data_IF_662304986225
#
_entry.id   IF_662304986225
#
_cell.length_a   1.000
_cell.length_b   1.000
_cell.length_c   1.000
_cell.angle_alpha   90.00
_cell.angle_beta   90.00
_cell.angle_gamma   90.00
#
_symmetry.space_group_name_H-M   'P 1'
#
loop_
_entity.id
_entity.type
_entity.pdbx_description
1 polymer ?
#
# COMPACT_ATOMS: atom_id res chain seq x y z
N UNK A 1 -14.25 18.69 0.19
CA UNK A 1 -13.55 17.80 -0.06
C UNK A 1 -14.61 16.48 -0.48
N UNK A 2 -14.62 16.11 -1.86
CA UNK A 2 -15.64 14.90 -1.92
C UNK A 2 -15.52 13.52 -1.73
N UNK A 3 -15.86 12.46 -2.03
CA UNK A 3 -16.01 11.11 -1.98
C UNK A 3 -14.91 10.57 -2.65
N UNK A 4 -14.66 10.99 -3.82
CA UNK A 4 -13.24 10.68 -4.56
C UNK A 4 -11.95 11.03 -3.61
N UNK A 5 -11.96 12.44 -3.55
CA UNK A 5 -11.08 12.94 -3.13
C UNK A 5 -10.64 12.30 -1.59
N UNK A 6 -11.56 11.73 -0.53
CA UNK A 6 -11.83 11.14 0.85
C UNK A 6 -10.88 9.88 0.18
N UNK A 7 -11.22 9.35 -0.33
CA UNK A 7 -11.11 7.74 -1.00
C UNK A 7 -9.79 8.03 -1.90
N UNK A 8 -9.02 8.49 -2.66
CA UNK A 8 -7.39 9.10 -2.75
C UNK A 8 -6.89 9.11 -1.65
N UNK A 9 -7.16 10.05 -1.05
CA UNK A 9 -6.70 10.40 0.60
C UNK A 9 -6.42 9.50 1.21
N UNK A 10 -7.57 8.33 1.94
CA UNK A 10 -7.74 7.54 2.51
C UNK A 10 -6.24 6.11 1.79
N UNK A 11 -6.29 6.09 0.54
CA UNK A 11 -5.46 5.45 0.10
C UNK A 11 -4.23 5.88 0.35
N UNK A 12 -3.98 6.79 0.00
CA UNK A 12 -2.50 7.47 -0.32
C UNK A 12 -2.01 7.39 1.70
N UNK A 13 -2.74 7.50 2.45
CA UNK A 13 -2.35 7.46 3.49
C UNK A 13 -2.18 6.18 4.32
N UNK A 14 -3.06 4.94 3.86
CA UNK A 14 -2.87 3.34 4.27
C UNK A 14 -1.26 2.56 3.14
N UNK A 15 -1.41 3.36 2.07
CA UNK A 15 -0.24 3.07 1.22
C UNK A 15 1.23 3.73 1.78
N UNK A 16 1.19 4.67 2.70
CA UNK A 16 2.21 5.61 3.23
C UNK A 16 2.47 5.01 4.36
N UNK A 17 1.69 4.67 5.27
CA UNK A 17 1.43 3.92 6.44
C UNK A 17 2.38 2.19 6.15
N UNK A 18 1.77 1.66 4.75
CA UNK A 18 2.20 0.05 5.09
C UNK A 18 3.67 0.05 4.17
N UNK A 19 4.33 1.22 3.53
CA UNK A 19 5.28 1.73 2.92
C UNK A 19 6.57 1.72 4.49
N UNK A 20 6.17 2.34 5.26
CA UNK A 20 6.72 2.73 6.59
C UNK A 20 6.79 1.27 7.91
N UNK A 21 5.44 0.66 7.80
CA UNK A 21 5.47 -0.22 8.20
C UNK A 21 6.30 -1.65 8.11
N UNK A 22 6.65 -1.41 6.65
CA UNK A 22 7.10 -3.03 5.58
C UNK A 22 8.35 -3.39 6.61
N UNK A 23 9.76 -3.98 5.63
CA UNK A 23 10.52 -5.18 6.60
C UNK A 23 11.45 -4.67 8.00
N UNK A 24 11.37 -3.22 8.23
CA UNK A 24 11.70 -3.37 9.66
C UNK A 24 10.98 -3.12 11.17
N UNK A 25 9.58 -3.20 11.16
CA UNK A 25 9.11 -4.11 12.19
C UNK A 25 8.81 -5.20 12.02
N UNK A 26 8.64 -5.61 11.20
CA UNK A 26 8.26 -7.56 10.82
C UNK A 26 9.92 -8.34 11.30
N UNK A 27 10.88 -7.73 11.04
CA UNK A 27 11.51 -8.54 11.72
C UNK A 27 11.81 -8.17 13.59
N UNK A 28 11.88 -7.55 14.34
CA UNK A 28 11.21 -7.32 15.58
C UNK A 28 10.22 -8.69 16.07
N UNK A 29 9.11 -9.42 15.05
CA UNK A 29 8.71 -10.45 15.06
C UNK A 29 9.08 -11.26 15.41
N UNK A 30 10.46 -12.18 15.19
CA UNK A 30 11.42 -12.99 15.17
C UNK A 30 12.42 -12.94 16.12
N UNK A 31 13.09 -11.54 16.04
CA UNK A 31 14.05 -11.63 17.13
C UNK A 31 13.95 -9.97 17.68
N UNK A 32 13.49 -10.11 19.04
CA UNK A 32 13.22 -9.03 19.52
C UNK A 32 14.24 -8.31 20.47
N UNK A 33 15.35 -8.99 20.32
CA UNK A 33 16.49 -7.86 20.39
C UNK A 33 17.70 -8.26 19.40
N UNK A 34 17.71 -7.40 18.09
CA UNK A 34 18.58 -7.28 17.36
C UNK A 34 20.48 -7.07 17.56
N UNK A 35 20.92 -6.99 19.28
CA UNK A 35 22.27 -6.85 19.92
C UNK A 35 22.32 -7.94 20.52
N UNK A 36 21.43 -9.10 20.54
CA UNK A 36 21.25 -10.55 21.06
C UNK A 36 22.56 -11.48 20.44
N UNK A 37 23.44 -11.52 20.44
CA UNK A 37 24.28 -12.31 19.63
C UNK A 37 23.50 -13.84 20.20
N UNK A 38 22.62 -14.30 21.64
CA UNK A 38 21.69 -15.88 21.20
C UNK A 38 20.66 -15.59 20.62
N UNK A 39 20.50 -14.88 20.28
CA UNK A 39 18.71 -15.00 19.60
C UNK A 39 18.37 -15.60 18.98
N UNK A 40 17.57 -16.80 19.28
CA UNK A 40 17.21 -18.42 19.18
C UNK A 40 16.07 -17.62 17.82
N UNK A 41 17.29 -17.86 16.68
CA UNK A 41 16.48 -18.09 15.54
C UNK A 41 15.54 -19.14 15.60
N UNK A 42 14.27 -19.03 15.20
CA UNK A 42 13.53 -19.98 15.05
C UNK A 42 13.30 -20.18 13.70
N UNK A 43 13.39 -21.48 13.52
CA UNK A 43 12.79 -22.08 11.91
C UNK A 43 11.78 -21.37 11.32
N UNK A 44 10.56 -21.41 12.20
CA UNK A 44 9.40 -20.56 11.61
C UNK A 44 10.19 -18.64 11.36
N UNK A 45 10.64 -18.51 11.92
CA UNK A 45 11.41 -16.72 11.86
C UNK A 45 11.02 -16.49 10.22
N UNK A 46 11.92 -17.19 9.44
CA UNK A 46 12.10 -16.74 7.90
C UNK A 46 10.91 -16.76 7.28
N UNK A 47 9.85 -17.93 7.34
CA UNK A 47 8.45 -18.25 6.98
C UNK A 47 7.67 -16.88 7.36
N UNK A 48 7.75 -16.14 8.44
CA UNK A 48 7.30 -15.34 9.12
C UNK A 48 7.08 -13.58 8.52
N UNK A 49 8.33 -13.73 8.38
CA UNK A 49 8.85 -12.12 7.85
C UNK A 49 8.84 -12.23 6.02
N UNK A 50 8.66 -13.61 5.49
CA UNK A 50 8.11 -13.35 4.50
C UNK A 50 7.00 -13.36 4.30
N UNK A 51 5.76 -14.13 4.94
CA UNK A 51 4.32 -13.94 5.04
C UNK A 51 4.37 -12.20 5.61
N UNK A 52 4.73 -11.43 6.39
CA UNK A 52 4.51 -10.33 6.70
C UNK A 52 4.93 -9.61 5.87
N UNK A 53 5.90 -9.53 4.85
CA UNK A 53 6.28 -8.67 3.38
C UNK A 53 5.37 -8.96 2.25
N UNK A 54 4.98 -9.92 2.29
CA UNK A 54 4.00 -10.14 1.14
C UNK A 54 2.18 -10.01 1.63
N UNK A 55 2.08 -9.75 2.85
CA UNK A 55 1.05 -9.03 3.69
C UNK A 55 0.83 -7.77 2.95
N UNK A 56 2.20 -7.00 3.47
CA UNK A 56 2.30 -5.43 2.90
C UNK A 56 2.24 -5.27 1.53
N UNK A 57 3.01 -6.25 0.61
CA UNK A 57 3.04 -5.91 -0.78
C UNK A 57 1.31 -6.23 -1.33
N UNK A 58 0.72 -7.07 -0.87
CA UNK A 58 -0.63 -7.19 -1.15
C UNK A 58 -1.61 -6.23 -0.78
N UNK A 59 -1.37 -5.18 0.47
CA UNK A 59 -2.01 -4.22 0.71
C UNK A 59 -1.40 -2.95 -0.01
N UNK A 60 -0.24 -2.31 -0.45
CA UNK A 60 0.42 -1.93 -1.68
C UNK A 60 -0.63 -1.89 -3.10
N UNK A 61 -0.13 -3.38 -3.66
CA UNK A 61 -1.37 -3.65 -4.58
C UNK A 61 -2.85 -3.27 -4.43
N UNK A 62 -2.80 -3.90 -3.66
CA UNK A 62 -4.11 -3.44 -3.61
C UNK A 62 -4.97 -2.01 -3.25
N UNK A 63 -4.24 -1.13 -2.82
CA UNK A 63 -3.82 0.15 -3.04
C UNK A 63 -4.29 0.67 -4.25
N UNK A 64 -3.03 0.32 -5.09
CA UNK A 64 -2.59 0.85 -6.34
C UNK A 64 -4.12 0.42 -7.34
N UNK A 65 -4.87 -0.95 -7.34
CA UNK A 65 -5.70 -1.53 -8.01
C UNK A 65 -7.25 -0.68 -7.21
N UNK A 66 -7.39 0.12 -6.33
CA UNK A 66 -8.45 0.53 -6.22
C UNK A 66 -8.38 1.76 -6.27
N UNK A 67 -7.03 2.80 -6.51
CA UNK A 67 -7.15 4.23 -6.45
C UNK A 67 -7.28 3.84 -8.65
N UNK A 68 -6.87 3.15 -9.00
CA UNK A 68 -6.63 2.60 -10.40
C UNK A 68 -8.58 2.73 -10.83
N UNK A 69 -9.00 2.17 -10.41
CA UNK A 69 -10.17 1.23 -10.86
C UNK A 69 -11.25 2.58 -10.25
N UNK A 70 -11.18 3.65 -8.77
CA UNK A 70 -12.37 4.13 -8.68
C UNK A 70 -11.71 5.84 -8.38
N UNK A 71 -10.74 5.83 -8.75
CA UNK A 71 -9.98 7.90 -9.04
C UNK A 71 -9.85 7.71 -10.39
N UNK A 72 -8.70 6.91 -11.05
CA UNK A 72 -8.11 7.08 -12.23
C UNK A 72 -9.17 6.76 -13.00
N UNK A 73 -9.93 5.65 -13.19
CA UNK A 73 -10.88 5.03 -14.37
C UNK A 73 -12.03 6.05 -14.68
N UNK A 74 -12.29 6.92 -13.88
CA UNK A 74 -13.52 7.72 -13.85
C UNK A 74 -13.09 9.14 -14.21
N UNK A 75 -11.92 9.53 -14.39
CA UNK A 75 -11.20 10.48 -15.20
C UNK A 75 -11.66 10.68 -16.41
N UNK A 76 -11.00 9.66 -16.95
CA UNK A 76 -11.04 9.21 -18.41
C UNK A 76 -12.58 9.19 -18.92
N UNK A 77 -13.30 9.01 -18.16
CA UNK A 77 -15.20 9.28 -18.70
C UNK A 77 -15.38 10.39 -18.61
N UNK A 78 -14.99 11.75 -18.41
CA UNK A 78 -15.44 12.85 -18.76
C UNK A 78 -15.56 12.77 -20.46
N UNK A 79 -16.94 12.94 -20.92
CA UNK A 79 -16.94 13.19 -22.37
C UNK A 79 -16.08 14.23 -22.59
N UNK A 80 -15.04 14.85 -23.50
CA UNK A 80 -15.01 16.30 -23.68
C UNK A 80 -15.79 17.09 -23.99
N UNK A 81 -16.75 17.50 -23.63
CA UNK A 81 -17.29 18.06 -23.95
C UNK A 81 -17.11 19.13 -25.23
N UNK A 82 -17.65 18.94 -26.37
CA UNK A 82 -16.99 19.17 -28.00
C UNK A 82 -16.79 20.70 -28.09
N UNK A 83 -15.80 20.68 -28.51
CA UNK A 83 -14.90 21.74 -29.39
C UNK A 83 -15.89 22.17 -30.47
N UNK A 84 -17.44 22.91 -30.07
CA UNK A 84 -17.86 23.49 -31.30
C UNK A 84 -16.91 25.04 -31.38
N UNK A 85 -16.04 25.30 -31.66
CA UNK A 85 -16.20 26.50 -32.47
C UNK A 85 -15.90 26.53 -34.02
N UNK A 86 -16.57 26.37 -34.90
CA UNK A 86 -16.55 26.87 -35.97
C UNK A 86 -17.07 28.30 -35.79
N UNK A 87 -16.13 28.72 -35.80
CA UNK A 87 -15.53 30.54 -35.98
C UNK A 87 -14.50 31.22 -35.73
#
# INVERSE_FOLDING_TARGET
>A
MNSRQRLGLLLFVVFGIALVMGPGPGVWLINPDPADPEARRFLMGVPIVYAWAVFWLGVQAGCVLLAYRFVWREETMEPREGGDLDR
#
